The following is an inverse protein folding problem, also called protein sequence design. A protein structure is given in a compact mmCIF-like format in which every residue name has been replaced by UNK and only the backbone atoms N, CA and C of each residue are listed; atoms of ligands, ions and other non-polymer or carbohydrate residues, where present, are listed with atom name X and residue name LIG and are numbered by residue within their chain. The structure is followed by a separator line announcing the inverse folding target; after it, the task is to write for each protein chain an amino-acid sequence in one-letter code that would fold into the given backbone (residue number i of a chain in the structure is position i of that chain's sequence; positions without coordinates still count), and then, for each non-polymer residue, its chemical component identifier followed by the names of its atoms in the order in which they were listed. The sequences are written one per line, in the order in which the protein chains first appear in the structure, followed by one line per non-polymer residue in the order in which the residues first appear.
data_IF_811303547851
#
_entry.id   IF_811303547851
#
_cell.length_a   1.000
_cell.length_b   1.000
_cell.length_c   1.000
_cell.angle_alpha   90.00
_cell.angle_beta   90.00
_cell.angle_gamma   90.00
#
_symmetry.space_group_name_H-M   'P 1'
#
loop_
_entity.id
_entity.type
_entity.pdbx_description
1 polymer ?
#
# COMPACT_ATOMS: atom_id res chain seq x y z
N UNK A 1 5.66 0.04 22.43
CA UNK A 1 4.93 0.44 21.56
C UNK A 1 3.60 0.94 22.28
N UNK A 2 3.51 2.40 21.76
CA UNK A 2 1.86 3.08 22.05
C UNK A 2 1.57 2.98 20.73
N UNK A 3 -0.09 2.86 20.78
CA UNK A 3 -0.48 2.78 19.53
C UNK A 3 -0.80 4.49 19.35
N UNK A 4 -0.63 5.48 18.00
CA UNK A 4 -1.41 6.79 17.80
C UNK A 4 -2.00 6.85 16.69
N UNK A 5 -3.37 7.29 16.44
CA UNK A 5 -4.07 7.21 15.06
C UNK A 5 -3.36 7.94 14.27
N UNK A 6 -2.90 8.93 14.68
CA UNK A 6 -2.11 9.86 13.55
C UNK A 6 -0.80 9.32 12.61
N UNK A 7 -0.36 8.85 13.57
CA UNK A 7 0.57 7.31 13.18
C UNK A 7 1.13 6.70 12.62
N UNK A 8 -0.31 6.09 13.46
CA UNK A 8 -0.45 4.35 12.62
C UNK A 8 -1.52 4.10 11.67
N UNK A 9 -2.66 4.67 11.85
CA UNK A 9 -3.62 4.48 11.13
C UNK A 9 -4.05 5.10 10.45
N UNK A 10 -3.73 6.64 10.18
CA UNK A 10 -4.17 7.67 8.99
C UNK A 10 -3.13 7.60 7.98
N UNK A 11 -1.90 6.65 8.32
CA UNK A 11 -0.95 6.80 7.60
C UNK A 11 -0.39 5.44 6.95
N UNK A 12 -1.79 4.75 7.63
CA UNK A 12 -0.82 3.21 6.99
C UNK A 12 -1.71 3.14 5.70
N UNK A 13 -0.82 2.42 4.52
CA UNK A 13 -0.88 2.14 3.26
C UNK A 13 -2.08 1.19 3.29
N UNK A 14 -3.30 1.27 3.42
CA UNK A 14 -4.74 0.17 3.10
C UNK A 14 -4.79 -0.38 1.24
N UNK A 15 -4.90 -1.86 1.21
CA UNK A 15 -4.87 -1.80 0.01
C UNK A 15 -6.46 -1.35 -0.47
N UNK A 16 -6.30 -1.73 -1.78
CA UNK A 16 -7.80 -1.69 -2.85
C UNK A 16 -8.50 -2.46 -2.54
N UNK A 17 -9.53 -2.93 -2.16
CA UNK A 17 -10.48 -4.04 -2.22
C UNK A 17 -11.30 -3.84 -2.93
N UNK A 18 -11.88 -4.80 -3.47
CA UNK A 18 -13.20 -5.17 -4.44
C UNK A 18 -14.20 -5.59 -3.41
N UNK A 19 -15.02 -5.54 -3.75
CA UNK A 19 -16.68 -5.12 -2.86
C UNK A 19 -16.54 -6.76 -2.69
N UNK A 20 -16.51 -7.48 -2.93
CA UNK A 20 -16.35 -9.00 -2.69
C UNK A 20 -15.17 -9.04 -1.52
N UNK A 21 -13.74 -8.80 -1.59
CA UNK A 21 -13.23 -8.87 -0.79
C UNK A 21 -13.50 -7.65 0.18
N UNK A 22 -14.10 -6.79 0.27
CA UNK A 22 -14.69 -6.10 1.32
C UNK A 22 -15.48 -6.82 2.42
N UNK A 23 -16.37 -7.42 1.63
CA UNK A 23 -17.39 -8.06 2.16
C UNK A 23 -16.65 -9.34 2.61
N UNK A 24 -16.05 -10.42 2.09
CA UNK A 24 -15.15 -11.61 2.99
C UNK A 24 -14.32 -10.79 4.43
N UNK A 25 -13.88 -9.99 4.27
CA UNK A 25 -12.75 -9.42 5.48
C UNK A 25 -13.88 -8.66 6.16
N UNK A 26 -15.26 -9.14 5.96
CA UNK A 26 -15.62 -8.25 7.01
C UNK A 26 -16.52 -9.48 7.34
N UNK A 27 -17.09 -10.37 7.03
CA UNK A 27 -17.94 -11.64 7.60
C UNK A 27 -16.76 -12.02 8.34
N UNK A 28 -15.80 -12.25 7.81
CA UNK A 28 -14.73 -12.89 9.02
C UNK A 28 -14.34 -12.08 9.73
N UNK A 29 -14.37 -10.70 10.14
CA UNK A 29 -13.90 -9.90 11.23
C UNK A 29 -15.13 -9.60 11.94
N UNK A 30 -16.15 -10.02 11.59
CA UNK A 30 -17.99 -10.12 12.43
C UNK A 30 -17.85 -11.76 13.42
N UNK A 31 -17.62 -12.78 12.71
CA UNK A 31 -17.51 -14.09 12.68
C UNK A 31 -16.47 -13.98 14.20
N UNK A 32 -15.23 -12.93 14.17
CA UNK A 32 -14.31 -12.95 15.29
C UNK A 32 -14.87 -12.05 16.46
N UNK A 33 -15.13 -11.18 16.31
CA UNK A 33 -16.11 -10.11 17.27
C UNK A 33 -17.32 -11.49 17.92
N UNK A 34 -17.73 -11.65 17.18
CA UNK A 34 -19.27 -12.78 17.92
C UNK A 34 -18.73 -13.80 18.60
N UNK A 35 -17.64 -14.62 18.41
CA UNK A 35 -17.00 -15.50 19.25
C UNK A 35 -16.20 -14.47 20.25
N UNK A 36 -15.43 -14.25 20.56
CA UNK A 36 -15.16 -13.17 21.55
C UNK A 36 -16.10 -12.86 22.21
N UNK A 37 -17.31 -12.38 21.89
CA UNK A 37 -18.43 -11.71 22.59
C UNK A 37 -18.88 -12.69 23.51
N UNK A 38 -19.18 -13.56 22.32
CA UNK A 38 -20.23 -14.67 22.85
C UNK A 38 -18.96 -15.70 24.15
N UNK A 39 -18.12 -16.07 23.72
CA UNK A 39 -16.98 -16.64 24.90
C UNK A 39 -16.73 -16.30 26.57
N UNK A 40 -16.81 -14.66 26.03
CA UNK A 40 -17.02 -13.63 27.27
C UNK A 40 -17.89 -13.61 28.21
N UNK A 41 -19.04 -13.40 27.03
CA UNK A 41 -20.61 -13.86 27.86
C UNK A 41 -20.90 -15.08 28.95
N UNK A 42 -20.04 -16.80 28.48
CA UNK A 42 -20.33 -17.56 28.68
C UNK A 42 -19.41 -17.40 30.07
N UNK A 43 -17.84 -16.91 29.95
CA UNK A 43 -16.88 -17.21 31.01
C UNK A 43 -16.83 -15.76 31.67
N UNK A 44 -17.27 -15.02 32.38
CA UNK A 44 -17.34 -13.76 32.90
C UNK A 44 -15.52 -14.15 33.22
N UNK A 45 -15.11 -15.09 33.75
CA UNK A 45 -13.42 -14.60 34.42
C UNK A 45 -12.71 -14.98 33.07
N UNK A 46 -13.01 -14.68 31.62
CA UNK A 46 -12.20 -15.30 30.42
C UNK A 46 -11.80 -13.74 30.11
N UNK A 47 -10.50 -13.55 29.74
CA UNK A 47 -10.10 -12.18 29.52
C UNK A 47 -9.45 -12.30 27.75
N UNK A 48 -10.05 -10.97 27.33
CA UNK A 48 -9.17 -11.58 26.25
C UNK A 48 -7.31 -11.04 25.22
N UNK A 49 -6.92 -10.81 26.92
CA UNK A 49 -5.15 -10.96 26.96
C UNK A 49 -5.30 -12.28 27.42
N UNK A 50 -6.03 -12.93 28.27
CA UNK A 50 -5.85 -14.42 28.55
C UNK A 50 -6.10 -15.47 27.31
N UNK A 51 -7.05 -15.25 26.60
CA UNK A 51 -7.23 -16.05 25.22
C UNK A 51 -6.10 -15.73 23.91
N UNK A 52 -5.45 -14.36 24.07
CA UNK A 52 -4.32 -14.04 23.05
C UNK A 52 -2.71 -14.97 23.57
N UNK A 53 -2.56 -14.64 25.14
CA UNK A 53 -1.79 -15.47 25.57
C UNK A 53 -1.82 -17.11 25.25
N UNK A 54 -2.86 -18.08 25.28
CA UNK A 54 -3.15 -18.39 24.90
C UNK A 54 -3.21 -19.26 23.51
N UNK A 55 -3.54 -18.67 22.71
CA UNK A 55 -3.13 -18.39 20.97
C UNK A 55 -1.80 -18.23 20.86
N UNK A 56 -0.87 -17.54 21.28
CA UNK A 56 0.47 -17.96 20.87
C UNK A 56 1.32 -18.66 21.24
N UNK A 57 0.97 -18.94 22.61
CA UNK A 57 1.24 -20.20 22.81
C UNK A 57 0.99 -21.66 22.28
N UNK A 58 -0.29 -21.49 21.94
CA UNK A 58 -0.57 -22.79 20.75
C UNK A 58 0.04 -22.24 19.58
N UNK A 59 0.63 -21.56 19.10
CA UNK A 59 1.45 -21.37 18.12
C UNK A 59 2.50 -21.41 17.76
N UNK A 60 3.06 -20.87 19.04
CA UNK A 60 4.74 -21.72 19.22
C UNK A 60 4.76 -23.15 19.35
N UNK A 61 3.59 -23.73 19.98
CA UNK A 61 4.30 -25.29 20.31
C UNK A 61 4.09 -25.19 21.78
N UNK A 62 4.11 -24.07 22.84
CA UNK A 62 4.42 -24.45 24.47
C UNK A 62 3.25 -25.36 25.05
N UNK A 63 3.57 -25.84 25.93
CA UNK A 63 2.82 -26.77 26.41
C UNK A 63 1.96 -26.04 27.54
N UNK A 64 0.48 -25.98 27.21
CA UNK A 64 -0.14 -25.05 28.10
C UNK A 64 -0.30 -25.18 29.72
N UNK A 65 0.23 -24.48 30.67
CA UNK A 65 -0.84 -24.86 32.10
C UNK A 65 -1.98 -25.21 32.23
N UNK A 66 -2.37 -25.48 33.15
CA UNK A 66 -3.68 -25.87 34.01
C UNK A 66 -4.65 -24.91 33.84
N UNK A 67 -4.48 -23.62 33.96
CA UNK A 67 -5.25 -22.42 33.58
C UNK A 67 -5.28 -21.85 32.23
N UNK A 68 -3.94 -21.78 31.55
CA UNK A 68 -4.11 -21.62 30.39
C UNK A 68 -4.95 -22.65 29.52
N UNK A 69 -4.73 -24.26 29.74
CA UNK A 69 -6.18 -25.35 28.99
C UNK A 69 -7.40 -24.83 29.47
N UNK A 70 -7.26 -24.29 30.54
CA UNK A 70 -8.93 -23.91 30.99
C UNK A 70 -9.38 -22.47 30.22
N UNK A 71 -8.56 -21.73 30.10
CA UNK A 71 -8.50 -20.52 29.15
C UNK A 71 -9.05 -21.17 27.46
N UNK A 72 -8.23 -21.77 26.76
CA UNK A 72 -7.94 -22.64 25.64
C UNK A 72 -9.17 -22.99 25.60
N UNK A 73 -9.71 -24.35 26.24
CA UNK A 73 -11.20 -25.04 26.56
C UNK A 73 -12.20 -23.53 26.05
N UNK A 74 -12.26 -22.48 27.49
CA UNK A 74 -13.21 -21.36 27.70
C UNK A 74 -13.49 -20.80 26.98
N UNK A 75 -11.96 -20.24 26.14
CA UNK A 75 -12.02 -19.29 24.87
C UNK A 75 -12.49 -20.27 22.99
N UNK A 76 -12.19 -21.42 23.00
CA UNK A 76 -12.03 -22.47 22.39
C UNK A 76 -11.34 -21.26 21.24
N UNK A 77 -10.19 -21.52 21.82
CA UNK A 77 -8.74 -20.83 21.13
C UNK A 77 -8.36 -20.83 19.74
N UNK A 78 -8.92 -21.99 19.34
CA UNK A 78 -8.79 -23.22 18.18
C UNK A 78 -9.44 -22.40 16.99
N UNK A 79 -10.87 -21.77 17.43
CA UNK A 79 -11.47 -21.52 16.77
C UNK A 79 -11.37 -19.74 16.21
N UNK A 80 -10.48 -19.31 17.63
CA UNK A 80 -9.61 -17.82 17.49
C UNK A 80 -8.58 -17.91 16.23
N UNK A 81 -8.18 -18.89 16.67
CA UNK A 81 -6.77 -19.39 15.35
C UNK A 81 -6.99 -19.24 14.53
N UNK A 82 -7.96 -19.99 13.98
CA UNK A 82 -8.77 -20.13 12.93
C UNK A 82 -9.14 -18.74 12.14
N UNK A 83 -9.95 -17.85 12.85
CA UNK A 83 -10.23 -16.79 11.90
C UNK A 83 -9.73 -15.77 12.14
N UNK A 84 -8.47 -15.85 13.09
CA UNK A 84 -7.58 -14.93 12.64
C UNK A 84 -6.68 -15.24 11.44
N UNK A 85 -6.28 -16.91 11.47
CA UNK A 85 -5.72 -17.02 10.23
C UNK A 85 -6.01 -16.88 8.86
N UNK A 86 -7.72 -16.75 9.03
CA UNK A 86 -8.21 -16.54 7.58
C UNK A 86 -8.52 -15.00 7.54
N UNK A 87 -8.74 -14.08 8.52
CA UNK A 87 -8.67 -12.69 8.23
C UNK A 87 -7.01 -12.26 7.30
N UNK A 88 -6.09 -12.81 7.97
CA UNK A 88 -4.34 -12.49 7.99
C UNK A 88 -4.40 -13.36 6.43
N UNK A 89 -4.98 -14.16 5.61
CA UNK A 89 -4.91 -15.01 4.39
C UNK A 89 -5.59 -13.76 3.91
N UNK A 90 -6.90 -13.19 4.19
CA UNK A 90 -8.12 -12.58 3.22
C UNK A 90 -7.03 -11.22 3.13
N UNK A 91 -6.49 -10.58 3.99
CA UNK A 91 -5.64 -9.13 3.92
C UNK A 91 -4.45 -9.32 3.43
N UNK A 92 -3.60 -10.56 3.48
CA UNK A 92 -2.38 -11.13 2.25
C UNK A 92 -3.01 -10.97 1.21
N UNK A 93 -3.82 -11.42 1.05
CA UNK A 93 -4.66 -11.61 -0.70
C UNK A 93 -4.91 -10.32 -1.21
N UNK A 94 -5.47 -9.49 -0.50
CA UNK A 94 -6.31 -8.19 -0.70
C UNK A 94 -4.81 -7.44 -1.10
N UNK A 95 -3.46 -7.72 -1.10
CA UNK A 95 -2.76 -6.91 -1.13
C UNK A 95 -1.85 -7.17 -2.24
N UNK A 96 -2.17 -8.83 -2.78
CA UNK A 96 -1.22 -9.63 -3.20
C UNK A 96 -0.53 -9.90 -3.41
N UNK A 97 -0.03 -9.75 -1.98
CA UNK A 97 1.08 -10.62 -0.86
C UNK A 97 0.76 -12.12 -0.05
N UNK A 98 0.29 -13.12 -1.46
CA UNK A 98 -0.39 -14.60 -0.78
C UNK A 98 1.35 -15.65 -0.97
N UNK A 99 1.92 -15.06 -1.15
CA UNK A 99 3.45 -15.42 -0.82
C UNK A 99 3.97 -15.71 0.49
N UNK A 100 3.99 -14.35 0.92
CA UNK A 100 4.44 -14.03 2.22
C UNK A 100 3.36 -14.33 3.06
N UNK A 101 1.68 -14.57 2.67
CA UNK A 101 0.94 -15.59 3.70
C UNK A 101 1.23 -16.77 4.14
N UNK A 102 1.92 -17.62 3.04
CA UNK A 102 2.22 -18.69 3.06
C UNK A 102 3.05 -19.01 4.58
N UNK A 103 4.22 -17.86 4.58
CA UNK A 103 5.21 -18.58 5.51
C UNK A 103 4.66 -17.36 6.82
N UNK A 104 4.12 -16.99 6.80
CA UNK A 104 3.61 -15.88 7.81
C UNK A 104 2.75 -15.89 8.91
N UNK A 105 1.30 -16.56 7.88
CA UNK A 105 -0.27 -16.63 8.80
C UNK A 105 0.23 -18.18 9.55
N UNK A 106 -0.49 -17.81 10.42
CA UNK A 106 -0.22 -19.09 11.78
C UNK A 106 1.02 -18.65 12.37
N UNK A 107 1.96 -18.64 12.24
CA UNK A 107 3.45 -18.43 13.03
C UNK A 107 2.83 -17.34 14.14
N UNK A 108 3.84 -18.02 15.35
CA UNK A 108 3.86 -16.47 16.52
C UNK A 108 4.70 -15.71 16.44
N UNK A 109 4.49 -14.85 17.16
CA UNK A 109 4.91 -13.44 16.90
C UNK A 109 3.79 -12.19 16.39
N UNK A 110 2.45 -12.71 16.00
CA UNK A 110 1.80 -11.78 15.51
C UNK A 110 0.66 -10.93 16.14
N UNK A 111 0.65 -11.60 17.38
CA UNK A 111 -0.05 -10.82 19.08
C UNK A 111 0.67 -9.94 20.04
N UNK A 112 1.74 -11.05 19.95
CA UNK A 112 2.19 -10.61 21.05
C UNK A 112 3.82 -10.81 20.54
N UNK A 113 5.25 -9.84 21.28
CA UNK A 113 6.45 -9.26 20.97
C UNK A 113 7.37 -11.23 20.64
N UNK A 114 7.63 -11.52 19.72
CA UNK A 114 8.29 -12.90 19.59
C UNK A 114 9.81 -12.50 19.57
N UNK A 115 10.91 -13.17 20.89
CA UNK A 115 11.83 -12.43 20.85
C UNK A 115 12.95 -13.65 19.79
N UNK A 116 12.73 -14.45 19.55
CA UNK A 116 13.36 -15.93 18.91
C UNK A 116 12.28 -16.35 17.64
N UNK A 117 12.65 -15.62 16.75
CA UNK A 117 11.96 -16.06 15.13
C UNK A 117 12.70 -17.25 14.63
N UNK A 118 12.18 -18.18 13.89
CA UNK A 118 12.95 -18.73 12.41
C UNK A 118 13.62 -17.92 10.98
N UNK A 119 14.46 -18.25 10.67
CA UNK A 119 15.32 -17.29 9.70
C UNK A 119 14.09 -16.68 8.92
N UNK A 120 13.61 -18.23 8.00
CA UNK A 120 12.44 -17.76 7.40
C UNK A 120 11.29 -16.78 8.01
N UNK A 121 11.20 -17.12 8.47
CA UNK A 121 9.73 -16.20 9.23
C UNK A 121 10.45 -14.15 9.14
N UNK A 122 11.70 -14.78 9.36
CA UNK A 122 12.54 -13.16 10.05
C UNK A 122 12.87 -12.49 8.57
N UNK A 123 12.82 -13.09 7.58
CA UNK A 123 13.02 -12.85 6.02
C UNK A 123 11.87 -12.45 5.46
N UNK A 124 10.89 -13.30 5.35
CA UNK A 124 9.35 -12.83 4.98
C UNK A 124 8.58 -11.42 5.83
N UNK A 125 9.12 -11.52 7.20
CA UNK A 125 8.85 -9.88 7.89
C UNK A 125 9.33 -8.95 7.22
N UNK A 126 10.45 -9.40 7.09
CA UNK A 126 11.42 -7.88 6.30
C UNK A 126 11.61 -7.62 5.08
N UNK A 127 10.93 -8.35 3.91
CA UNK A 127 10.14 -8.15 3.00
C UNK A 127 8.57 -7.84 2.76
N UNK A 128 7.88 -8.21 4.12
CA UNK A 128 6.56 -7.49 4.32
C UNK A 128 6.81 -6.18 4.69
N UNK A 129 7.76 -5.86 5.39
CA UNK A 129 8.27 -4.35 6.33
C UNK A 129 8.99 -3.89 4.74
N UNK A 130 9.41 -4.30 3.97
CA UNK A 130 10.26 -3.44 2.51
C UNK A 130 8.55 -3.06 1.48
N UNK A 131 7.82 -4.38 1.57
CA UNK A 131 7.00 -3.77 0.84
C UNK A 131 5.63 -2.80 1.30
N UNK A 132 5.41 -2.75 2.41
CA UNK A 132 4.91 -1.89 3.19
C UNK A 132 5.76 -0.73 2.96
N UNK A 133 6.56 -0.35 3.14
CA UNK A 133 7.76 0.81 3.08
C UNK A 133 7.71 1.43 1.29
N UNK A 134 7.40 0.82 0.38
CA UNK A 134 7.44 0.71 -1.03
C UNK A 134 5.86 1.46 -0.83
N UNK A 135 5.38 1.14 -0.41
CA UNK A 135 3.60 1.28 -1.04
C UNK A 135 3.54 2.49 -0.13
N UNK A 136 3.90 3.13 0.78
CA UNK A 136 3.87 4.00 1.40
C UNK A 136 4.32 4.95 0.81
N UNK A 137 5.79 5.29 -0.07
CA UNK A 137 6.01 5.60 -0.67
C UNK A 137 5.65 6.08 -1.76
N UNK A 138 4.64 5.07 -2.60
CA UNK A 138 3.99 5.86 -3.64
C UNK A 138 2.62 6.31 -3.27
N UNK A 139 2.25 6.01 -1.77
CA UNK A 139 0.85 7.14 -1.57
C UNK A 139 1.40 8.38 -1.63
N UNK A 140 2.84 8.55 -0.72
CA UNK A 140 3.18 9.97 -0.63
C UNK A 140 3.32 10.42 -1.84
N UNK A 141 3.53 9.93 -2.81
CA UNK A 141 3.99 10.37 -4.45
C UNK A 141 2.49 10.85 -4.78
N UNK A 142 1.34 9.95 -4.87
CA UNK A 142 0.19 10.50 -4.98
C UNK A 142 -0.25 11.66 -4.23
N UNK A 143 -0.42 11.74 -2.97
CA UNK A 143 -0.88 12.76 -2.57
C UNK A 143 -0.01 14.20 -2.79
N UNK A 144 1.27 14.03 -3.00
CA UNK A 144 2.17 15.06 -3.77
C UNK A 144 1.28 15.72 -4.84
N UNK A 145 0.89 15.07 -5.62
CA UNK A 145 0.23 15.01 -7.12
C UNK A 145 -1.25 15.50 -7.04
N UNK A 146 -1.96 15.27 -5.85
CA UNK A 146 -2.84 15.62 -5.33
C UNK A 146 -3.96 14.58 -5.68
N UNK A 147 -3.55 13.25 -5.48
CA UNK A 147 -4.24 12.26 -5.25
C UNK A 147 -4.30 11.76 -3.93
N UNK A 148 -5.70 11.55 -3.24
CA UNK A 148 -5.72 11.15 -2.36
C UNK A 148 -6.17 9.79 -1.74
N UNK A 149 -5.51 8.82 -1.61
CA UNK A 149 -6.71 7.43 -1.44
C UNK A 149 -7.25 7.14 -0.43
N UNK A 150 -8.56 8.04 -0.10
CA UNK A 150 -9.72 7.80 0.94
C UNK A 150 -10.06 6.27 1.48
N UNK A 151 -9.77 5.69 2.75
CA UNK A 151 -10.16 4.37 2.80
C UNK A 151 -11.91 4.51 3.09
N UNK A 152 -12.72 5.58 3.53
CA UNK A 152 -13.78 5.99 3.73
C UNK A 152 -14.36 7.55 2.71
N UNK A 153 -14.28 7.20 1.55
CA UNK A 153 -14.13 9.01 0.90
C UNK A 153 -15.72 9.66 1.36
N UNK A 154 -16.73 9.11 1.42
CA UNK A 154 -18.04 8.87 1.97
C UNK A 154 -17.79 9.95 3.56
N UNK A 155 -17.12 9.47 4.34
CA UNK A 155 -16.87 10.34 6.02
C UNK A 155 -15.46 11.10 5.83
N UNK A 156 -14.19 11.12 4.83
CA UNK A 156 -12.73 11.70 5.34
C UNK A 156 -13.28 12.79 4.24
N UNK A 157 -13.77 12.71 3.17
CA UNK A 157 -14.07 13.68 2.08
C UNK A 157 -14.80 13.61 1.32
N UNK A 158 -16.62 13.81 1.25
CA UNK A 158 -17.58 14.10 1.19
C UNK A 158 -17.89 14.57 -0.13
N UNK A 159 -17.16 15.64 -0.16
CA UNK A 159 -17.24 16.67 -1.69
C UNK A 159 -16.09 16.45 -2.59
N UNK A 160 -15.04 15.01 -2.23
CA UNK A 160 -14.30 15.23 -2.98
C UNK A 160 -14.00 13.99 -4.17
N UNK A 161 -14.28 14.14 -5.33
CA UNK A 161 -14.25 12.83 -6.53
C UNK A 161 -13.08 12.28 -6.33
N UNK A 162 -13.04 11.27 -6.21
CA UNK A 162 -12.38 9.89 -5.85
C UNK A 162 -11.73 9.49 -7.71
N UNK A 163 -11.09 9.82 -7.86
CA UNK A 163 -10.26 9.16 -9.61
C UNK A 163 -9.19 7.99 -8.39
N UNK A 164 -9.97 7.03 -9.00
CA UNK A 164 -9.33 5.62 -9.35
C UNK A 164 -7.90 5.56 -9.76
N UNK A 165 -7.08 5.60 -8.78
CA UNK A 165 -5.35 5.29 -9.04
C UNK A 165 -5.72 3.72 -9.46
N UNK A 166 -5.16 3.39 -10.66
CA UNK A 166 -5.08 2.15 -10.94
C UNK A 166 -3.98 1.58 -10.59
N UNK A 167 -3.80 0.26 -9.88
CA UNK A 167 -1.89 -0.68 -9.14
C UNK A 167 -1.76 -1.06 -10.31
N UNK A 168 -0.60 -0.80 -10.76
CA UNK A 168 -0.34 -1.56 -12.68
C UNK A 168 0.35 -2.82 -11.52
N UNK A 169 -0.28 -3.24 -12.27
CA UNK A 169 0.37 -5.24 -11.50
C UNK A 169 1.40 -5.20 -13.20
N UNK A 170 2.78 -5.24 -13.03
CA UNK A 170 3.77 -5.47 -14.19
C UNK A 170 4.56 -6.77 -14.19
N UNK A 171 4.90 -7.22 -15.05
CA UNK A 171 5.08 -7.09 -16.80
C UNK A 171 4.59 -7.64 -17.97
N UNK A 172 3.85 -6.81 -18.54
CA UNK A 172 4.26 -6.91 -20.45
C UNK A 172 3.73 -5.51 -20.68
N UNK A 173 4.40 -4.71 -20.93
CA UNK A 173 4.47 -3.71 -21.83
C UNK A 173 4.07 -3.88 -23.09
N UNK A 174 3.06 -4.29 -23.18
CA UNK A 174 2.41 -3.83 -25.01
C UNK A 174 1.51 -3.11 -24.97
N UNK A 175 1.59 -1.60 -25.06
CA UNK A 175 1.03 0.09 -25.16
C UNK A 175 -0.20 -0.90 -25.70
N UNK A 176 -1.47 0.22 -24.57
CA UNK A 176 -2.59 0.58 -24.91
C UNK A 176 -2.92 2.50 -24.19
N UNK A 177 -2.43 3.16 -25.09
CA UNK A 177 -2.49 4.78 -24.72
C UNK A 177 -4.14 4.62 -24.59
N UNK A 178 -4.70 4.73 -23.49
CA UNK A 178 -6.11 5.28 -22.70
C UNK A 178 -6.00 7.06 -23.17
N UNK A 179 -6.47 7.62 -24.38
CA UNK A 179 -6.58 9.01 -24.70
C UNK A 179 -7.99 9.27 -22.93
N UNK A 180 -6.91 10.32 -22.42
CA UNK A 180 -7.84 11.33 -21.85
C UNK A 180 -7.55 12.97 -22.42
N UNK A 181 -8.04 13.62 -22.90
CA UNK A 181 -8.05 14.59 -24.15
C UNK A 181 -8.34 15.90 -22.96
N UNK A 182 -7.02 16.77 -22.64
CA UNK A 182 -7.01 17.54 -22.47
C UNK A 182 -5.47 18.22 -22.31
N UNK A 183 -4.83 18.00 -23.50
CA UNK A 183 -3.16 18.56 -23.35
C UNK A 183 -3.53 20.08 -22.97
N UNK A 184 -2.01 20.63 -21.95
CA UNK A 184 -2.08 21.12 -21.19
C UNK A 184 -1.66 22.46 -22.03
N UNK A 185 -2.08 23.99 -21.80
CA UNK A 185 -1.72 25.10 -22.42
C UNK A 185 -0.05 25.22 -22.06
N UNK A 186 0.91 25.99 -23.05
CA UNK A 186 1.99 26.22 -23.09
C UNK A 186 2.43 27.19 -21.94
N UNK A 187 2.81 26.88 -20.93
CA UNK A 187 2.82 27.94 -19.40
C UNK A 187 3.61 29.49 -20.52
N UNK A 188 3.27 31.15 -20.05
CA UNK A 188 3.75 31.80 -20.61
C UNK A 188 5.21 32.34 -19.72
N UNK A 189 5.26 32.07 -18.64
CA UNK A 189 6.40 32.06 -17.60
C UNK A 189 7.72 31.11 -17.75
N UNK A 190 8.98 31.96 -18.26
CA UNK A 190 10.26 31.10 -18.42
C UNK A 190 10.60 30.10 -17.48
N UNK A 191 10.10 30.39 -16.10
CA UNK A 191 10.52 29.28 -14.95
C UNK A 191 9.87 28.36 -15.37
N UNK A 192 8.04 28.47 -15.65
CA UNK A 192 7.18 27.40 -15.84
C UNK A 192 7.41 26.71 -17.02
N UNK A 193 7.94 27.09 -17.93
CA UNK A 193 8.24 26.39 -19.15
C UNK A 193 9.61 25.63 -19.36
N UNK A 194 10.71 26.02 -18.24
CA UNK A 194 11.58 25.43 -18.04
C UNK A 194 11.02 24.26 -16.92
N UNK A 195 10.21 24.09 -16.36
CA UNK A 195 9.80 22.74 -15.47
C UNK A 195 9.27 22.45 -16.05
N UNK A 196 8.27 22.60 -16.89
CA UNK A 196 7.41 21.71 -17.88
C UNK A 196 8.52 20.71 -18.99
N UNK A 197 9.47 21.43 -19.48
CA UNK A 197 10.46 20.62 -20.12
C UNK A 197 11.20 19.85 -19.33
N UNK A 198 11.85 19.81 -18.49
CA UNK A 198 12.47 19.24 -17.22
C UNK A 198 11.63 18.08 -16.74
N UNK A 199 10.59 18.22 -16.61
CA UNK A 199 9.32 17.20 -15.76
C UNK A 199 9.26 16.27 -16.91
N UNK A 200 9.10 16.68 -18.48
CA UNK A 200 8.55 15.27 -19.51
C UNK A 200 9.78 14.76 -19.84
N UNK A 201 11.26 15.34 -19.57
CA UNK A 201 12.84 14.44 -19.56
C UNK A 201 13.02 13.84 -18.29
N UNK A 202 12.40 14.01 -17.22
CA UNK A 202 12.32 13.07 -16.04
C UNK A 202 12.03 11.96 -16.30
N UNK A 203 11.03 11.61 -17.73
CA UNK A 203 10.00 10.49 -17.83
C UNK A 203 10.99 9.56 -18.74
N UNK A 204 12.17 10.09 -19.25
CA UNK A 204 13.24 9.40 -20.17
C UNK A 204 13.77 10.02 -21.47
N UNK A 205 14.16 9.48 -22.18
CA UNK A 205 14.84 10.42 -23.62
C UNK A 205 13.74 11.01 -24.55
N UNK A 206 13.65 12.01 -24.48
CA UNK A 206 12.50 12.71 -25.47
C UNK A 206 13.14 13.26 -26.87
N UNK A 207 12.57 13.28 -28.54
CA UNK A 207 12.77 14.16 -29.23
C UNK A 207 12.13 15.47 -29.17
N UNK A 208 12.45 16.62 -29.58
CA UNK A 208 11.40 17.57 -29.84
C UNK A 208 10.43 17.64 -30.37
N UNK A 209 10.18 17.29 -31.14
CA UNK A 209 8.88 16.87 -31.67
C UNK A 209 7.35 16.01 -30.71
N UNK A 210 8.19 15.27 -29.73
CA UNK A 210 7.42 14.77 -28.93
C UNK A 210 7.26 15.27 -27.40
N UNK A 211 8.03 15.70 -27.37
CA UNK A 211 8.39 17.24 -26.06
C UNK A 211 7.11 18.12 -26.46
N UNK A 212 7.35 18.54 -27.90
CA UNK A 212 5.68 19.39 -28.27
C UNK A 212 4.57 19.40 -28.23
N UNK A 213 4.64 17.80 -28.80
CA UNK A 213 3.08 17.58 -29.32
C UNK A 213 2.28 17.15 -27.53
N UNK A 214 2.67 17.00 -26.15
CA UNK A 214 2.54 17.50 -25.05
C UNK A 214 1.85 18.53 -25.02
N UNK A 215 2.05 19.60 -25.52
CA UNK A 215 1.52 20.83 -25.43
C UNK A 215 0.24 21.90 -26.17
N UNK A 216 -0.98 21.84 -25.92
CA UNK A 216 -1.74 22.68 -27.29
C UNK A 216 -1.08 23.50 -27.81
N UNK A 217 -1.60 23.70 -29.45
CA UNK A 217 -0.58 24.33 -30.41
C UNK A 217 0.73 23.93 -30.74
N UNK A 218 1.22 22.82 -30.10
CA UNK A 218 2.34 21.79 -30.56
C UNK A 218 3.75 23.36 -30.70
N UNK A 219 4.01 24.06 -29.73
CA UNK A 219 5.05 25.06 -29.50
C UNK A 219 6.32 24.71 -29.56
N UNK A 220 6.55 24.21 -30.84
CA UNK A 220 7.72 23.29 -30.89
C UNK A 220 8.76 24.27 -31.13
N UNK A 221 9.00 25.45 -31.39
CA UNK A 221 10.23 26.64 -31.53
C UNK A 221 10.16 27.37 -30.63
N UNK A 222 9.32 27.17 -29.46
CA UNK A 222 9.65 27.72 -27.43
C UNK A 222 10.25 26.57 -26.55
N UNK A 223 9.75 25.34 -27.12
CA UNK A 223 10.12 24.14 -26.76
C UNK A 223 11.59 24.04 -27.18
N UNK A 224 12.20 24.44 -28.28
CA UNK A 224 13.53 24.21 -28.79
C UNK A 224 14.21 25.00 -27.78
N UNK A 225 13.77 26.52 -27.92
CA UNK A 225 14.87 27.74 -26.97
C UNK A 225 14.82 27.02 -25.51
N UNK A 226 13.83 26.37 -25.01
CA UNK A 226 13.82 25.91 -23.42
C UNK A 226 15.24 25.11 -23.57
N UNK A 227 15.18 24.22 -24.21
CA UNK A 227 15.77 22.61 -24.53
C UNK A 227 17.71 23.55 -24.56
N UNK A 228 17.49 24.77 -25.72
CA UNK A 228 18.74 25.32 -25.79
C UNK A 228 19.44 26.12 -24.65
N UNK A 229 18.41 26.41 -23.94
CA UNK A 229 18.80 26.96 -22.35
C UNK A 229 19.20 26.18 -21.74
N UNK A 230 18.84 25.17 -21.19
CA UNK A 230 19.08 24.16 -20.30
C UNK A 230 20.28 23.29 -21.08
N UNK A 231 20.37 23.35 -21.83
CA UNK A 231 21.83 22.36 -22.70
C UNK A 231 22.34 23.51 -22.23
N UNK A 232 23.17 25.26 -22.42
CA UNK A 232 23.77 25.90 -22.27
C UNK A 232 24.01 26.24 -20.56
N UNK A 233 23.09 26.07 -19.65
CA UNK A 233 22.89 25.34 -18.40
C UNK A 233 23.58 24.19 -17.49
N UNK A 234 24.62 23.58 -18.99
CA UNK A 234 24.31 21.94 -18.23
C UNK A 234 23.91 21.07 -17.64
N UNK A 235 22.39 21.48 -17.79
CA UNK A 235 20.68 20.62 -17.39
C UNK A 235 20.22 19.86 -17.93
N UNK A 236 20.50 19.47 -19.95
CA UNK A 236 20.24 18.90 -20.42
C UNK A 236 21.24 18.86 -21.68
N UNK A 237 21.33 17.34 -21.97
CA UNK A 237 21.95 16.91 -23.39
C UNK A 237 21.37 16.22 -23.99
N UNK A 238 21.71 16.80 -25.53
CA UNK A 238 21.18 16.24 -26.63
C UNK A 238 21.62 14.73 -26.96
N UNK A 239 21.33 13.97 -27.02
CA UNK A 239 21.92 12.70 -27.79
C UNK A 239 21.25 11.55 -28.87
N UNK A 240 22.26 10.85 -30.00
CA UNK A 240 20.73 11.06 -30.99
C UNK A 240 19.82 11.62 -31.34
N UNK A 241 19.74 12.61 -31.33
CA UNK A 241 18.65 13.54 -31.36
C UNK A 241 17.23 13.57 -30.43
N UNK A 242 17.77 12.70 -29.19
CA UNK A 242 16.91 13.01 -28.47
C UNK A 242 17.37 13.67 -27.39
N UNK A 243 16.77 14.30 -26.07
CA UNK A 243 17.12 15.00 -25.16
C UNK A 243 17.05 14.20 -23.97
N UNK A 244 17.94 14.42 -22.89
CA UNK A 244 17.99 13.99 -21.60
C UNK A 244 18.62 14.55 -20.46
N UNK A 245 18.12 14.41 -19.24
CA UNK A 245 18.62 15.66 -18.50
C UNK A 245 19.91 14.95 -17.92
N UNK A 246 21.00 15.95 -17.60
CA UNK A 246 22.54 15.73 -17.43
C UNK A 246 22.78 15.38 -15.70
#
# INVERSE_FOLDING_TARGET
PRYNKTRCFETFPFPNLTAAQAEHIRDLAERLDAHRKRQQDEHPNLTLTGMYNALEKLRSGEALNDKERTIHAQGLVTILQELHDAIDRAVFEAYGWSDLANVLVGRPGATTPLPNKTAEQAVAEEELLTRLAALNAQRVAEEVQGHVRWMRPEYQAPDAVQTEADLVEHPDVVVEVAETTQRPNWPKSMPDQVNAVRNLLVIGPQSTDTLSAHFKRKPAKSVEQVLAALEVLGQAQQEAGRWHLV
#
